data_IF_510260875169
#
_entry.id   IF_510260875169
#
_cell.length_a   1.000
_cell.length_b   1.000
_cell.length_c   1.000
_cell.angle_alpha   90.00
_cell.angle_beta   90.00
_cell.angle_gamma   90.00
#
_symmetry.space_group_name_H-M   'P 1'
#
loop_
_entity.id
_entity.type
_entity.pdbx_description
1 polymer ?
#
# COMPACT_ATOMS: atom_id res chain seq x y z
N UNK A 1 16.65 -1.24 12.26
CA UNK A 1 16.83 -2.57 11.75
C UNK A 1 16.64 -3.62 12.08
N UNK A 2 15.80 -4.56 11.63
CA UNK A 2 15.32 -5.69 12.15
C UNK A 2 16.31 -6.61 12.72
N UNK A 3 15.69 -6.81 14.49
CA UNK A 3 16.28 -8.25 14.59
C UNK A 3 16.67 -9.60 14.59
N UNK A 4 17.53 -9.89 14.36
CA UNK A 4 18.18 -11.94 13.54
C UNK A 4 17.01 -12.66 14.64
N UNK A 5 16.72 -12.41 15.96
CA UNK A 5 16.08 -12.97 16.25
C UNK A 5 13.88 -12.93 16.03
N UNK A 6 13.90 -11.79 15.79
CA UNK A 6 12.28 -11.31 14.82
C UNK A 6 12.57 -12.72 13.40
N UNK A 7 13.50 -12.03 12.76
CA UNK A 7 13.66 -12.97 11.31
C UNK A 7 13.99 -14.86 11.84
N UNK A 8 14.52 -15.29 12.60
CA UNK A 8 14.12 -16.24 13.05
C UNK A 8 12.91 -16.62 13.41
N UNK A 9 12.08 -15.93 14.40
CA UNK A 9 10.73 -16.53 14.23
C UNK A 9 9.70 -16.57 13.16
N UNK A 10 10.25 -15.13 12.38
CA UNK A 10 8.78 -15.24 10.83
C UNK A 10 9.85 -16.56 10.76
N UNK A 11 10.91 -17.35 10.51
CA UNK A 11 11.04 -18.21 9.60
C UNK A 11 10.93 -19.53 10.23
N UNK A 12 10.70 -19.60 11.38
CA UNK A 12 9.68 -20.46 11.94
C UNK A 12 7.83 -20.71 11.12
N UNK A 13 7.93 -19.77 11.15
CA UNK A 13 6.02 -19.69 10.98
C UNK A 13 6.09 -19.82 9.16
N UNK A 14 7.25 -19.37 8.26
CA UNK A 14 7.49 -19.66 6.76
C UNK A 14 7.88 -21.03 6.40
N UNK A 15 7.91 -22.18 7.45
CA UNK A 15 9.09 -23.40 6.98
C UNK A 15 8.37 -23.92 6.08
N UNK A 16 6.67 -24.25 6.52
CA UNK A 16 5.62 -24.93 6.47
C UNK A 16 5.01 -24.58 4.86
N UNK A 17 5.54 -23.54 4.45
CA UNK A 17 5.31 -23.01 2.79
C UNK A 17 6.67 -23.26 2.42
N UNK A 18 8.04 -23.23 2.95
CA UNK A 18 8.59 -23.88 1.74
C UNK A 18 9.03 -22.21 1.80
N UNK A 19 9.31 -21.08 2.58
CA UNK A 19 9.25 -19.63 2.58
C UNK A 19 10.47 -19.45 3.66
N UNK A 20 11.36 -18.28 3.32
CA UNK A 20 12.34 -17.75 4.75
C UNK A 20 12.44 -16.56 4.11
N UNK A 21 12.48 -15.32 5.31
CA UNK A 21 12.93 -14.06 5.40
C UNK A 21 14.54 -14.32 5.10
N UNK A 22 15.24 -13.88 4.28
CA UNK A 22 16.95 -13.65 4.29
C UNK A 22 17.29 -12.26 4.20
N UNK A 23 18.18 -12.16 5.57
CA UNK A 23 18.95 -10.76 5.38
C UNK A 23 20.02 -11.05 4.29
N UNK A 24 20.17 -10.26 3.72
CA UNK A 24 21.61 -9.58 2.83
C UNK A 24 21.90 -8.08 3.19
N UNK A 25 22.89 -7.94 2.54
CA UNK A 25 23.77 -6.40 2.25
C UNK A 25 22.67 -5.51 1.61
N UNK A 26 21.79 -5.85 0.79
CA UNK A 26 21.14 -5.30 -0.13
C UNK A 26 19.53 -4.80 0.94
N UNK A 27 19.17 -5.77 2.27
CA UNK A 27 18.17 -5.72 2.45
C UNK A 27 17.59 -6.90 2.82
N UNK A 28 16.18 -6.99 3.76
CA UNK A 28 14.97 -8.04 3.73
C UNK A 28 15.15 -8.56 2.45
N UNK A 29 14.80 -10.06 2.39
CA UNK A 29 13.76 -10.19 1.55
C UNK A 29 13.00 -11.73 1.75
N UNK A 30 11.69 -11.68 1.12
CA UNK A 30 11.27 -13.03 1.14
C UNK A 30 11.88 -14.07 -0.26
N UNK A 31 12.07 -15.59 0.48
CA UNK A 31 12.65 -16.49 -0.86
C UNK A 31 11.81 -17.72 -0.56
N UNK A 32 11.47 -18.63 -1.55
CA UNK A 32 11.45 -19.68 -2.07
C UNK A 32 12.52 -20.72 -2.23
N UNK A 33 14.05 -20.14 -2.43
CA UNK A 33 15.12 -21.04 -2.71
C UNK A 33 15.29 -20.62 -4.15
N UNK A 34 14.24 -20.71 -5.20
CA UNK A 34 14.18 -20.47 -6.68
C UNK A 34 14.04 -19.07 -6.71
N UNK A 35 12.96 -18.45 -6.10
CA UNK A 35 12.40 -17.42 -6.35
C UNK A 35 12.73 -16.50 -5.05
N UNK A 36 12.96 -14.82 -5.04
CA UNK A 36 13.01 -14.15 -4.03
C UNK A 36 12.31 -12.68 -4.08
N UNK A 37 11.96 -12.17 -3.72
CA UNK A 37 10.71 -10.43 -3.43
C UNK A 37 11.69 -9.92 -2.15
N UNK A 38 12.16 -8.44 -2.97
CA UNK A 38 13.07 -7.44 -2.01
C UNK A 38 12.14 -6.13 -2.10
N UNK A 39 11.63 -5.82 -1.38
CA UNK A 39 10.65 -4.34 -1.24
C UNK A 39 11.71 -3.32 -1.64
N UNK A 40 12.10 -2.26 -2.59
CA UNK A 40 12.84 -1.10 -2.93
C UNK A 40 12.06 -0.38 -3.29
N UNK A 41 12.39 1.05 -2.61
CA UNK A 41 11.92 2.55 -3.58
C UNK A 41 12.62 3.10 -4.36
N UNK A 42 14.07 2.18 -4.11
CA UNK A 42 15.18 2.76 -5.73
C UNK A 42 13.93 2.85 -7.15
N UNK A 43 13.23 2.04 -6.93
CA UNK A 43 13.29 1.65 -8.41
C UNK A 43 12.25 2.45 -8.93
N UNK A 44 11.70 3.27 -7.52
CA UNK A 44 10.23 4.24 -7.78
C UNK A 44 10.75 5.86 -7.99
N UNK A 45 12.19 5.86 -7.58
CA UNK A 45 12.45 7.33 -7.55
C UNK A 45 12.67 7.72 -9.41
N UNK A 46 12.37 7.40 -10.42
CA UNK A 46 11.83 7.91 -11.62
C UNK A 46 10.51 8.11 -11.35
N UNK A 47 9.67 7.64 -11.10
CA UNK A 47 7.98 7.95 -10.71
C UNK A 47 7.55 8.93 -9.83
N UNK A 48 8.44 9.13 -8.61
CA UNK A 48 8.57 10.15 -7.95
C UNK A 48 9.29 11.76 -7.88
N UNK A 49 9.61 11.71 -9.07
CA UNK A 49 10.00 13.43 -9.79
C UNK A 49 8.97 14.16 -9.80
N UNK A 50 9.09 15.07 -9.43
CA UNK A 50 8.24 16.36 -9.16
C UNK A 50 7.19 16.48 -10.42
N UNK A 51 7.42 16.24 -11.49
CA UNK A 51 7.49 16.83 -12.99
C UNK A 51 6.42 15.09 -13.04
N UNK A 52 6.43 14.15 -12.74
CA UNK A 52 5.46 12.92 -13.15
C UNK A 52 4.49 12.67 -11.77
N UNK A 53 5.18 13.20 -10.45
CA UNK A 53 4.32 13.20 -9.86
C UNK A 53 3.03 13.99 -9.70
N UNK A 54 3.20 15.26 -10.45
CA UNK A 54 2.05 16.12 -10.93
C UNK A 54 1.10 15.83 -11.79
N UNK A 55 1.69 14.37 -12.59
CA UNK A 55 0.66 14.22 -13.87
C UNK A 55 -0.04 12.43 -13.47
N UNK A 56 0.89 11.90 -12.11
CA UNK A 56 0.21 10.38 -12.18
C UNK A 56 -1.05 10.82 -11.08
N UNK A 57 -1.89 9.73 -11.31
CA UNK A 57 -3.52 9.93 -11.62
C UNK A 57 -3.90 9.66 -9.96
N UNK A 58 -3.38 9.03 -9.45
CA UNK A 58 -3.21 8.64 -8.23
C UNK A 58 -3.40 10.07 -7.38
N UNK A 59 -2.72 10.80 -7.61
CA UNK A 59 -2.10 11.80 -6.95
C UNK A 59 -3.23 13.14 -7.12
N UNK A 60 -3.67 12.88 -8.35
CA UNK A 60 -5.29 13.60 -9.04
C UNK A 60 -6.38 12.95 -7.83
N UNK A 61 -6.18 12.18 -7.95
CA UNK A 61 -7.56 11.21 -7.42
C UNK A 61 -7.69 11.76 -6.28
N UNK A 62 -6.07 11.50 -5.30
CA UNK A 62 -6.32 11.74 -3.60
C UNK A 62 -6.28 13.17 -3.56
N UNK A 63 -5.83 14.14 -3.98
CA UNK A 63 -5.56 15.37 -3.88
C UNK A 63 -7.31 16.27 -3.60
N UNK A 64 -7.50 16.81 -2.56
CA UNK A 64 -8.55 18.08 -2.55
C UNK A 64 -8.06 19.36 -2.81
N UNK A 65 -8.46 19.75 -3.61
CA UNK A 65 -8.52 20.76 -3.85
C UNK A 65 -8.82 22.46 -3.34
N UNK A 66 -7.99 23.38 -2.92
CA UNK A 66 -8.48 24.48 -1.87
C UNK A 66 -8.27 24.05 -0.20
N UNK A 67 -7.48 22.80 0.10
CA UNK A 67 -7.49 22.54 1.60
C UNK A 67 -5.68 22.31 1.23
N UNK A 68 -5.30 22.65 2.45
CA UNK A 68 -3.46 23.02 2.69
C UNK A 68 -3.89 21.78 2.71
N UNK A 69 -1.74 21.64 2.61
CA UNK A 69 -0.81 20.47 2.69
C UNK A 69 -0.25 20.96 4.09
N UNK A 70 0.18 19.37 4.70
CA UNK A 70 -0.28 18.13 4.16
C UNK A 70 -1.84 17.79 4.66
N UNK A 71 -2.40 17.00 4.00
CA UNK A 71 -3.46 16.25 4.32
C UNK A 71 -3.16 14.61 4.40
N UNK A 72 -3.81 14.19 5.63
CA UNK A 72 -3.99 13.05 5.68
C UNK A 72 -4.59 11.99 5.00
N UNK A 73 -3.88 11.51 5.22
CA UNK A 73 -4.22 10.06 3.94
C UNK A 73 -3.91 8.54 4.95
N UNK A 74 -5.24 7.95 4.98
CA UNK A 74 -5.14 6.42 5.44
C UNK A 74 -4.94 5.49 4.22
N UNK A 75 -3.26 4.85 3.76
CA UNK A 75 -3.84 3.70 2.90
C UNK A 75 -3.98 2.26 3.81
N UNK A 76 -4.93 1.47 3.65
CA UNK A 76 -5.60 0.69 4.42
C UNK A 76 -4.80 -0.37 3.55
N UNK A 77 -4.29 -0.59 3.08
CA UNK A 77 -4.14 -1.90 2.10
C UNK A 77 -2.80 -1.47 1.52
N UNK A 78 -1.74 -1.20 2.47
CA UNK A 78 -0.36 -1.23 2.22
C UNK A 78 0.23 -1.73 0.60
N UNK A 79 0.34 -3.03 1.01
CA UNK A 79 1.69 -4.50 0.89
C UNK A 79 2.56 -3.57 0.46
N UNK A 80 3.56 -3.06 -0.75
CA UNK A 80 4.98 -3.04 -0.78
C UNK A 80 4.96 -1.28 -0.53
N UNK A 81 4.13 -0.37 -0.31
CA UNK A 81 4.15 1.09 -0.49
C UNK A 81 4.66 1.69 -1.17
N UNK A 82 4.22 0.88 -2.41
CA UNK A 82 4.73 1.88 -3.71
C UNK A 82 3.83 3.14 -3.84
N UNK A 83 2.12 3.10 -3.47
CA UNK A 83 1.26 3.83 -3.72
C UNK A 83 1.46 4.89 -2.77
N UNK A 84 1.36 4.42 -1.39
CA UNK A 84 2.23 5.18 -0.10
C UNK A 84 3.24 5.96 -0.26
N UNK A 85 4.26 5.83 -1.21
CA UNK A 85 5.30 6.56 -1.80
C UNK A 85 4.98 7.30 -2.63
N UNK A 86 4.25 7.37 -3.42
CA UNK A 86 4.09 8.38 -4.22
C UNK A 86 2.83 9.53 -4.07
N UNK A 87 2.03 9.06 -3.05
CA UNK A 87 1.28 9.79 -1.85
C UNK A 87 2.44 10.97 -0.85
N UNK A 88 2.99 10.21 -0.67
CA UNK A 88 3.74 11.02 0.40
C UNK A 88 4.77 11.49 -0.57
N UNK A 89 5.57 11.35 -1.62
CA UNK A 89 6.27 12.23 -2.10
C UNK A 89 5.68 13.42 -2.82
N UNK A 90 4.25 13.56 -2.93
CA UNK A 90 3.49 14.22 -3.71
C UNK A 90 2.94 15.51 -2.15
N UNK A 91 3.53 15.13 -1.04
CA UNK A 91 3.26 16.24 -0.07
C UNK A 91 1.84 15.58 1.22
N UNK A 92 1.59 14.33 0.94
CA UNK A 92 0.73 13.99 2.10
C UNK A 92 1.27 13.08 3.10
N UNK A 93 0.85 12.99 4.07
CA UNK A 93 0.84 12.67 5.56
C UNK A 93 0.14 11.07 5.50
N UNK A 94 0.65 10.40 5.02
CA UNK A 94 0.51 8.84 5.00
C UNK A 94 0.62 8.15 6.15
N UNK A 95 -0.21 7.52 6.56
CA UNK A 95 -0.57 6.02 7.86
C UNK A 95 -1.15 4.84 6.74
N UNK A 96 -0.06 3.68 6.14
CA UNK A 96 0.00 2.88 5.61
C UNK A 96 -0.38 1.38 6.60
N UNK A 97 -1.56 0.59 6.31
CA UNK A 97 -1.89 -0.47 7.42
C UNK A 97 -1.49 -1.73 6.64
N UNK A 98 -0.52 -2.48 6.89
CA UNK A 98 -0.25 -4.02 6.20
C UNK A 98 -0.72 -4.92 7.34
N UNK A 99 -1.39 -5.85 7.04
CA UNK A 99 -2.09 -7.27 7.70
C UNK A 99 -1.31 -8.26 8.07
N UNK A 100 -0.72 -8.49 6.97
CA UNK A 100 0.55 -9.54 6.56
C UNK A 100 1.77 -9.05 7.76
N UNK A 101 2.16 -9.55 8.67
CA UNK A 101 3.40 -9.35 9.49
C UNK A 101 4.50 -10.04 8.43
N UNK A 102 4.51 -10.22 7.48
CA UNK A 102 5.67 -10.98 6.62
C UNK A 102 5.46 -9.25 5.44
N UNK A 103 4.32 -9.26 4.99
CA UNK A 103 5.09 -7.90 4.19
C UNK A 103 5.15 -6.72 4.61
N UNK A 104 4.64 -7.19 5.90
CA UNK A 104 4.93 -4.91 6.96
C UNK A 104 6.20 -5.51 7.25
N UNK A 105 7.36 -6.73 7.96
CA UNK A 105 8.08 -6.35 8.23
C UNK A 105 8.88 -5.99 6.88
N UNK A 106 8.77 -6.76 5.92
CA UNK A 106 9.87 -5.87 4.49
C UNK A 106 9.18 -4.70 4.06
N UNK A 107 8.32 -4.45 3.96
CA UNK A 107 7.97 -2.82 3.82
C UNK A 107 8.54 -1.84 4.98
N UNK A 108 9.07 -2.65 6.06
CA UNK A 108 9.50 -1.76 6.90
C UNK A 108 11.21 -1.73 6.87
N UNK A 109 11.74 -3.21 7.02
CA UNK A 109 13.35 -2.68 6.17
C UNK A 109 13.32 -2.03 4.70
N UNK A 110 12.45 -1.86 3.89
CA UNK A 110 12.17 -0.83 2.69
C UNK A 110 12.44 0.33 3.28
N UNK A 111 11.96 1.05 3.56
CA UNK A 111 11.55 2.36 4.47
C UNK A 111 12.31 2.73 5.31
N UNK A 112 13.24 1.97 6.18
CA UNK A 112 14.32 1.94 6.90
C UNK A 112 15.52 2.75 5.93
N UNK A 113 15.75 1.55 5.03
CA UNK A 113 16.89 1.74 4.07
C UNK A 113 16.44 3.11 3.33
N UNK A 114 15.17 3.54 2.72
CA UNK A 114 14.92 4.48 2.13
C UNK A 114 15.59 6.04 3.21
N UNK A 115 14.70 5.70 3.86
CA UNK A 115 15.14 7.02 4.75
C UNK A 115 16.73 7.85 4.74
N UNK A 116 17.50 6.77 4.19
CA UNK A 116 19.51 6.92 4.16
C UNK A 116 19.29 7.53 3.15
N UNK A 117 18.76 7.65 1.82
CA UNK A 117 18.47 8.44 0.63
C UNK A 117 18.14 9.15 0.48
N UNK A 118 18.70 10.37 0.16
CA UNK A 118 18.58 11.53 0.29
C UNK A 118 16.94 12.08 -0.84
N UNK A 119 17.02 11.69 -1.99
CA UNK A 119 15.73 11.57 -2.97
C UNK A 119 14.55 10.90 -1.97
N UNK A 120 14.73 10.03 -1.49
CA UNK A 120 13.72 9.32 -0.48
C UNK A 120 12.98 9.61 1.03
N UNK A 121 13.97 10.00 1.62
CA UNK A 121 13.90 10.89 2.89
C UNK A 121 12.91 11.37 3.22
N UNK A 122 12.74 12.06 2.48
CA UNK A 122 11.47 13.33 2.78
C UNK A 122 9.85 12.22 2.94
N UNK A 123 10.21 11.76 1.20
CA UNK A 123 8.84 11.20 1.12
C UNK A 123 8.43 10.09 2.41
N UNK A 124 9.73 9.47 3.10
CA UNK A 124 9.33 8.17 3.20
C UNK A 124 9.38 8.78 5.20
N UNK A 125 9.28 10.16 5.42
CA UNK A 125 9.20 10.84 6.31
C UNK A 125 8.10 11.24 6.75
N UNK A 126 7.07 11.01 5.75
CA UNK A 126 5.99 11.12 6.11
C UNK A 126 5.12 9.94 5.97
N UNK A 127 5.53 9.27 5.95
CA UNK A 127 5.48 7.58 6.02
C UNK A 127 4.94 6.68 7.44
N UNK A 128 4.15 6.64 8.06
CA UNK A 128 3.88 5.66 9.34
C UNK A 128 3.00 4.83 8.68
N UNK A 129 3.84 3.14 9.21
CA UNK A 129 3.23 2.02 8.80
C UNK A 129 2.86 1.53 10.25
N UNK A 130 1.95 0.79 10.37
CA UNK A 130 1.11 0.12 11.25
C UNK A 130 0.90 -1.27 10.42
N UNK A 131 1.66 -2.17 11.57
CA UNK A 131 1.40 -3.77 11.13
C UNK A 131 -0.01 -4.65 12.03
N UNK A 132 -0.86 -4.63 11.01
CA UNK A 132 -2.29 -4.77 11.70
C UNK A 132 -3.52 -4.63 10.61
N UNK A 133 -4.43 -5.20 11.02
CA UNK A 133 -5.65 -4.79 10.41
C UNK A 133 -6.24 -3.47 10.67
N UNK A 134 -6.52 -3.24 9.18
CA UNK A 134 -7.10 -1.70 8.66
C UNK A 134 -8.25 -1.54 9.22
N UNK A 135 -9.03 -2.61 8.72
CA UNK A 135 -10.93 -2.45 8.61
C UNK A 135 -10.87 -2.54 10.77
N UNK A 136 -10.24 -2.89 11.48
CA UNK A 136 -9.89 -2.65 12.86
C UNK A 136 -9.73 -1.21 13.32
N UNK A 137 -8.18 -1.00 12.78
CA UNK A 137 -7.74 0.35 12.97
C UNK A 137 -8.37 1.42 12.59
N UNK A 138 -9.26 1.24 11.57
CA UNK A 138 -9.84 2.56 11.05
C UNK A 138 -11.59 2.59 11.50
N UNK A 139 -12.09 1.49 11.95
CA UNK A 139 -13.36 1.86 13.16
C UNK A 139 -12.84 2.50 14.53
N UNK A 140 -11.23 2.73 15.10
CA UNK A 140 -11.21 3.10 16.16
C UNK A 140 -10.23 4.54 16.31
N UNK A 141 -10.18 5.27 14.73
CA UNK A 141 -9.17 6.41 14.99
C UNK A 141 -9.76 7.55 15.99
N UNK A 142 -9.03 8.31 16.36
CA UNK A 142 -9.10 9.12 16.97
C UNK A 142 -8.98 10.88 16.29
N UNK A 143 -9.22 10.65 15.07
CA UNK A 143 -9.46 11.64 13.72
C UNK A 143 -9.98 11.29 12.54
N UNK A 144 -10.43 12.54 11.96
CA UNK A 144 -11.23 12.41 10.66
C UNK A 144 -9.86 12.10 9.54
N UNK A 145 -9.62 11.58 8.84
CA UNK A 145 -8.33 11.88 7.76
C UNK A 145 -9.16 12.28 6.76
N UNK A 146 -8.47 13.01 5.61
CA UNK A 146 -9.00 13.60 4.88
C UNK A 146 -9.23 12.63 3.18
N UNK A 147 -8.37 11.53 3.33
CA UNK A 147 -8.51 10.33 2.42
C UNK A 147 -8.36 9.35 3.03
N UNK A 148 -9.03 8.19 2.12
CA UNK A 148 -9.08 6.80 2.63
C UNK A 148 -8.65 6.35 0.81
N UNK A 149 -7.26 5.65 1.18
CA UNK A 149 -7.11 4.85 -0.28
C UNK A 149 -6.89 3.05 0.20
N UNK A 150 -7.63 2.95 -0.68
CA UNK A 150 -8.30 0.84 -0.34
C UNK A 150 -7.16 0.72 -2.19
N UNK A 151 -6.67 -0.32 -2.15
CA UNK A 151 -6.37 -1.07 -3.13
C UNK A 151 -6.49 -2.54 -2.49
N UNK A 152 -7.49 -3.08 -2.60
CA UNK A 152 -7.89 -4.67 -2.17
C UNK A 152 -7.24 -5.62 -3.49
N UNK A 153 -6.06 -6.50 -3.04
CA UNK A 153 -5.85 -7.38 -4.04
C UNK A 153 -7.20 -7.68 -4.57
N UNK A 154 -7.20 -7.71 -5.95
CA UNK A 154 -8.00 -8.52 -6.48
C UNK A 154 -7.27 -10.09 -7.16
N UNK A 155 -8.74 -10.79 -7.09
CA UNK A 155 -8.42 -12.25 -7.44
C UNK A 155 -8.28 -12.32 -8.72
N UNK A 156 -7.97 -11.47 -10.04
CA UNK A 156 -7.77 -11.95 -10.96
C UNK A 156 -6.47 -11.51 -11.91
N UNK A 157 -5.56 -12.27 -11.85
CA UNK A 157 -4.55 -12.40 -12.68
C UNK A 157 -3.99 -11.07 -13.51
N UNK A 158 -2.59 -10.28 -13.44
CA UNK A 158 -2.47 -9.68 -14.24
C UNK A 158 -1.29 -10.88 -15.02
N UNK A 159 -0.94 -10.31 -16.43
CA UNK A 159 -0.15 -10.95 -17.36
C UNK A 159 1.02 -10.99 -17.49
N UNK A 160 1.95 -10.24 -16.31
CA UNK A 160 3.31 -10.11 -16.43
C UNK A 160 4.04 -11.09 -16.28
N UNK A 161 5.23 -11.76 -16.61
CA UNK A 161 6.34 -12.82 -15.87
C UNK A 161 7.01 -11.95 -14.61
N UNK A 162 7.40 -11.08 -15.06
CA UNK A 162 7.61 -10.71 -13.23
C UNK A 162 6.57 -10.51 -12.14
N UNK A 163 5.36 -9.80 -12.44
CA UNK A 163 4.38 -9.63 -11.78
C UNK A 163 3.67 -11.56 -10.83
N UNK A 164 3.75 -12.08 -12.21
CA UNK A 164 3.95 -13.35 -11.50
C UNK A 164 4.61 -13.79 -10.54
N UNK A 165 6.10 -13.94 -10.98
CA UNK A 165 6.94 -14.24 -9.99
C UNK A 165 6.77 -13.94 -8.52
N UNK A 166 6.21 -12.60 -8.33
CA UNK A 166 6.04 -11.84 -7.24
C UNK A 166 5.12 -12.27 -6.45
N UNK A 167 4.09 -12.58 -7.40
CA UNK A 167 2.69 -12.88 -7.34
C UNK A 167 2.25 -14.39 -6.58
N UNK A 168 3.58 -15.24 -7.27
CA UNK A 168 3.50 -16.54 -6.41
C UNK A 168 4.51 -16.76 -5.47
N UNK A 169 5.01 -15.87 -4.61
CA UNK A 169 5.35 -15.82 -3.36
C UNK A 169 4.29 -14.98 -2.19
N UNK A 170 3.64 -13.98 -2.89
CA UNK A 170 2.60 -13.49 -2.48
C UNK A 170 1.24 -14.67 -2.03
N UNK A 171 0.87 -15.28 -2.94
CA UNK A 171 -0.44 -15.90 -3.19
C UNK A 171 -0.12 -17.30 -1.17
N UNK A 172 1.51 -17.82 -1.37
CA UNK A 172 1.67 -18.82 -0.14
C UNK A 172 1.32 -17.82 1.24
N UNK A 173 1.33 -16.47 1.10
CA UNK A 173 1.04 -16.04 2.49
C UNK A 173 -0.25 -15.04 2.39
N UNK A 174 -1.14 -15.45 1.44
CA UNK A 174 -2.36 -14.76 1.90
C UNK A 174 -3.11 -15.95 2.82
N UNK A 175 -3.72 -15.23 3.64
CA UNK A 175 -4.91 -15.42 4.03
C UNK A 175 -6.48 -14.67 3.57
N UNK A 176 -7.53 -15.15 3.76
CA UNK A 176 -8.75 -15.11 3.22
C UNK A 176 -8.92 -13.45 3.56
N UNK A 177 -8.99 -12.69 2.26
CA UNK A 177 -9.21 -11.21 2.25
C UNK A 177 -10.52 -10.75 3.12
N UNK A 178 -10.39 -9.71 3.90
CA UNK A 178 -11.78 -9.26 4.55
C UNK A 178 -12.59 -8.50 3.40
N UNK A 179 -14.21 -9.13 3.89
CA UNK A 179 -14.88 -9.01 2.72
C UNK A 179 -14.89 -7.24 2.31
N UNK A 180 -14.95 -7.20 1.22
CA UNK A 180 -14.76 -6.02 -0.03
C UNK A 180 -16.00 -5.04 0.74
N UNK A 181 -17.04 -5.50 1.37
CA UNK A 181 -18.22 -4.53 2.06
C UNK A 181 -18.01 -4.50 3.41
N UNK A 182 -17.05 -4.64 4.10
CA UNK A 182 -16.24 -4.27 5.17
C UNK A 182 -15.37 -3.85 5.01
N UNK A 183 -13.84 -3.48 4.18
CA UNK A 183 -13.64 -2.65 3.55
C UNK A 183 -13.65 -1.64 4.08
N UNK A 184 -14.96 -1.50 2.88
CA UNK A 184 -15.71 -0.49 2.10
C UNK A 184 -16.33 0.84 3.67
N UNK A 185 -16.93 -0.32 4.41
CA UNK A 185 -17.81 0.34 5.41
C UNK A 185 -16.79 0.95 6.55
N UNK A 186 -15.45 0.18 6.67
CA UNK A 186 -14.84 0.77 7.54
C UNK A 186 -14.30 1.78 7.47
N UNK A 187 -14.05 2.24 5.76
CA UNK A 187 -13.66 3.46 5.76
C UNK A 187 -13.91 4.52 5.50
N UNK A 188 -15.52 4.35 5.32
CA UNK A 188 -16.69 5.02 5.22
C UNK A 188 -17.15 5.88 6.90
N UNK A 189 -17.00 4.50 7.88
CA UNK A 189 -16.88 4.69 9.23
C UNK A 189 -15.46 6.01 9.78
N UNK A 190 -14.47 5.70 9.09
CA UNK A 190 -13.74 6.49 9.38
C UNK A 190 -13.64 7.96 9.53
N UNK A 191 -14.53 8.26 8.05
CA UNK A 191 -15.44 9.58 7.93
C UNK A 191 -14.27 10.70 7.39
N UNK A 192 -13.99 10.55 6.04
CA UNK A 192 -13.19 10.73 5.16
C UNK A 192 -13.49 11.94 4.44
N UNK A 193 -13.19 13.05 4.00
CA UNK A 193 -13.54 13.71 2.57
C UNK A 193 -13.86 13.01 1.67
N UNK A 194 -12.84 11.74 1.72
CA UNK A 194 -12.94 11.11 -0.06
C UNK A 194 -12.46 9.75 0.44
N UNK A 195 -13.30 9.04 -0.03
CA UNK A 195 -12.25 7.52 -0.58
C UNK A 195 -11.61 7.39 -2.28
N UNK A 196 -10.72 6.89 -1.93
CA UNK A 196 -9.69 6.79 -3.77
C UNK A 196 -9.90 5.02 -3.78
N UNK A 197 -10.11 4.40 -4.65
CA UNK A 197 -10.52 2.88 -4.40
C UNK A 197 -10.01 2.75 -5.60
N UNK A 198 -8.33 1.81 -5.79
CA UNK A 198 -7.97 1.63 -6.87
C UNK A 198 -8.12 0.09 -7.73
N UNK A 199 -8.51 0.12 -9.09
CA UNK A 199 -9.41 -0.30 -9.92
C UNK A 199 -8.99 -0.95 -11.13
N UNK A 200 -8.86 -2.04 -11.15
CA UNK A 200 -8.64 -2.71 -13.35
C UNK A 200 -9.86 -1.68 -14.37
N UNK A 201 -9.66 -0.98 -14.76
CA UNK A 201 -10.21 -0.93 -15.64
C UNK A 201 -11.41 -1.61 -15.93
N UNK A 202 -11.75 -3.24 -16.29
CA UNK A 202 -13.30 -3.12 -16.54
C UNK A 202 -13.30 -3.74 -15.72
N UNK A 203 -12.69 -3.68 -14.16
CA UNK A 203 -13.04 -4.57 -12.81
C UNK A 203 -14.59 -3.82 -12.27
N UNK A 204 -15.36 -4.76 -10.77
CA UNK A 204 -16.29 -4.34 -10.76
C UNK A 204 -15.69 -3.12 -9.75
N UNK A 205 -17.43 -2.59 -9.35
CA UNK A 205 -17.17 -2.01 -8.25
C UNK A 205 -16.59 -2.19 -7.19
N UNK A 206 -15.90 -1.83 -5.89
CA UNK A 206 -15.55 -2.15 -4.74
C UNK A 206 -16.84 -2.88 -4.09
N UNK A 207 -17.34 -3.42 -3.36
CA UNK A 207 -18.73 -4.00 -2.89
C UNK A 207 -19.75 -3.30 -3.59
N UNK A 208 -19.76 -3.56 -5.03
CA UNK A 208 -20.91 -3.49 -6.22
C UNK A 208 -21.02 -1.42 -5.84
N UNK A 209 -20.84 -0.85 -4.68
CA UNK A 209 -20.97 0.66 -4.69
C UNK A 209 -20.59 1.78 -5.40
N UNK A 210 -21.30 2.42 -6.41
CA UNK A 210 -21.15 3.16 -7.48
C UNK A 210 -20.36 4.10 -6.43
N UNK A 211 -18.95 4.70 -7.56
CA UNK A 211 -18.39 5.76 -7.27
C UNK A 211 -18.91 7.30 -7.23
N UNK A 212 -18.76 8.61 -7.05
CA UNK A 212 -19.13 9.46 -7.30
C UNK A 212 -18.65 10.01 -8.98
N UNK A 213 -17.53 9.71 -9.35
CA UNK A 213 -16.56 10.13 -9.70
C UNK A 213 -15.83 8.70 -10.48
N UNK A 214 -15.03 8.57 -11.50
CA UNK A 214 -13.86 7.71 -11.73
C UNK A 214 -13.17 8.47 -12.73
N UNK A 215 -11.50 8.45 -12.15
CA UNK A 215 -10.80 8.33 -12.94
C UNK A 215 -10.34 7.68 -13.82
N UNK A 216 -10.31 7.55 -15.23
CA UNK A 216 -9.87 6.55 -16.34
C UNK A 216 -8.48 6.38 -16.72
N UNK A 217 -7.57 5.24 -16.52
CA UNK A 217 -5.99 5.27 -16.97
C UNK A 217 -6.74 4.37 -18.40
N UNK A 218 -5.00 3.94 -18.38
CA UNK A 218 -5.05 2.54 -19.85
C UNK A 218 -5.54 1.21 -19.21
N UNK A 219 -5.14 0.65 -18.21
CA UNK A 219 -5.50 -0.18 -17.69
C UNK A 219 -5.77 -0.41 -16.10
N UNK A 220 -5.83 0.84 -15.25
CA UNK A 220 -6.54 0.74 -13.93
C UNK A 220 -7.43 2.32 -13.90
N UNK A 221 -8.29 1.96 -13.19
CA UNK A 221 -9.04 3.76 -12.90
C UNK A 221 -8.74 3.71 -11.49
N UNK A 222 -9.19 4.91 -11.26
CA UNK A 222 -9.17 5.44 -9.45
C UNK A 222 -10.73 5.39 -9.35
N UNK A 223 -11.58 4.92 -9.07
CA UNK A 223 -13.01 5.23 -8.48
C UNK A 223 -12.83 6.27 -7.07
N UNK A 224 -13.53 7.04 -7.10
CA UNK A 224 -13.90 8.67 -6.16
C UNK A 224 -15.20 8.30 -5.46
N UNK A 225 -15.02 8.33 -4.10
CA UNK A 225 -16.21 8.59 -3.20
C UNK A 225 -15.93 9.89 -2.40
N UNK A 226 -17.30 10.69 -2.89
CA UNK A 226 -16.84 12.03 -2.28
C UNK A 226 -18.01 12.85 -1.44
N UNK A 227 -17.43 12.64 -0.05
CA UNK A 227 -18.49 13.21 0.90
C UNK A 227 -18.70 14.81 0.75
N UNK A 228 -19.78 15.25 1.19
CA UNK A 228 -19.93 16.45 1.13
C UNK A 228 -19.26 17.06 2.74
N UNK A 229 -18.37 18.14 2.99
CA UNK A 229 -18.33 19.06 4.15
C UNK A 229 -18.58 20.10 4.39
#
# INVERSE_FOLDING_TARGET
MISKELIENYNLKLADKGLALIQTDDGLSLSSGELSIMADFRDMLPRIKKSNLEREMLVKAARIKGQPMPQTLIDATAGFGEDSLILAAAGFEVRLYEMDEIIAVLLQDCMERALEIPELKDAVGRMTLVCGDSVKAMKKLDYKPDIVLLDPMFPERQKSALIKKKFQLLQKLESPCSMEEELLESAEAAEPKRIVIKRPLKGPYLAGRKPSYSLEGKAIRYDCMVYAR
#
